data_IF_443289175483
#
_entry.id   IF_443289175483
#
_cell.length_a   1.000
_cell.length_b   1.000
_cell.length_c   1.000
_cell.angle_alpha   90.00
_cell.angle_beta   90.00
_cell.angle_gamma   90.00
#
_symmetry.space_group_name_H-M   'P 1'
#
loop_
_entity.id
_entity.type
_entity.pdbx_description
1 polymer ?
#
# COMPACT_ATOMS: atom_id res chain seq x y z
N UNK A 1 -18.10 24.74 19.09
CA UNK A 1 -17.48 23.39 18.55
C UNK A 1 -18.44 22.13 18.26
N UNK A 2 -18.57 21.93 17.05
CA UNK A 2 -19.41 20.73 16.66
C UNK A 2 -17.93 19.70 17.12
N UNK A 3 -18.93 18.89 17.93
CA UNK A 3 -18.07 17.48 18.85
C UNK A 3 -18.18 15.97 17.57
N UNK A 4 -17.37 15.47 17.59
CA UNK A 4 -17.67 13.87 17.13
C UNK A 4 -18.87 13.65 17.89
N UNK A 5 -20.03 12.89 17.39
CA UNK A 5 -20.78 12.09 17.72
C UNK A 5 -20.74 10.83 17.22
N UNK A 6 -20.51 9.79 18.42
CA UNK A 6 -20.03 8.63 18.67
C UNK A 6 -21.93 8.26 18.51
N UNK A 7 -22.39 7.17 17.28
CA UNK A 7 -23.41 6.59 17.40
C UNK A 7 -23.41 4.80 17.09
N UNK A 8 -24.25 4.28 17.99
CA UNK A 8 -23.70 2.71 17.87
C UNK A 8 -24.44 2.10 16.51
N UNK A 9 -23.25 1.34 16.08
CA UNK A 9 -23.20 0.57 14.71
C UNK A 9 -24.97 0.05 14.79
N UNK A 10 -25.93 0.54 13.78
CA UNK A 10 -26.97 -0.17 13.55
C UNK A 10 -26.79 -0.96 12.49
N UNK A 11 -26.90 -2.05 12.42
CA UNK A 11 -26.86 -3.25 11.15
C UNK A 11 -28.28 -2.99 10.43
N UNK A 12 -29.36 -2.75 10.84
CA UNK A 12 -30.58 -2.45 10.02
C UNK A 12 -30.16 -0.96 8.85
N UNK A 13 -28.97 -0.49 8.65
CA UNK A 13 -29.01 0.59 7.95
C UNK A 13 -27.90 0.05 6.70
N UNK A 14 -27.29 -1.12 6.15
CA UNK A 14 -26.82 -1.69 5.30
C UNK A 14 -27.34 -2.10 4.41
N UNK A 15 -27.16 -1.30 3.50
CA UNK A 15 -28.28 -1.74 1.47
C UNK A 15 -27.26 -2.61 0.70
N UNK A 16 -26.02 -2.78 1.79
CA UNK A 16 -25.20 -3.94 0.89
C UNK A 16 -26.43 -5.64 0.67
N UNK A 17 -26.04 -6.28 -0.48
CA UNK A 17 -26.38 -6.74 -1.32
C UNK A 17 -25.99 -8.29 0.10
N UNK A 18 -27.04 -9.48 0.34
CA UNK A 18 -26.19 -10.93 1.15
C UNK A 18 -25.22 -11.13 0.72
N UNK A 19 -25.18 -11.29 -0.64
CA UNK A 19 -23.83 -11.81 -1.43
C UNK A 19 -22.53 -10.55 -1.11
N UNK A 20 -22.73 -9.50 -0.79
CA UNK A 20 -21.69 -8.57 -1.12
C UNK A 20 -21.29 -8.26 0.98
N UNK A 21 -22.22 -9.13 1.28
CA UNK A 21 -22.03 -9.08 3.31
C UNK A 21 -21.09 -10.10 3.29
N UNK A 22 -21.50 -11.45 3.05
CA UNK A 22 -20.65 -12.25 2.77
C UNK A 22 -19.48 -12.22 2.17
N UNK A 23 -19.07 -11.54 1.26
CA UNK A 23 -18.60 -11.33 0.62
C UNK A 23 -17.04 -10.21 0.69
N UNK A 24 -17.40 -9.45 1.58
CA UNK A 24 -16.51 -8.61 2.61
C UNK A 24 -16.15 -9.28 3.62
N UNK A 25 -16.96 -10.54 4.59
CA UNK A 25 -16.07 -11.61 5.07
C UNK A 25 -15.37 -12.45 4.81
N UNK A 26 -15.72 -13.23 3.57
CA UNK A 26 -15.11 -14.05 3.22
C UNK A 26 -13.61 -13.58 2.92
N UNK A 27 -13.52 -12.30 2.31
CA UNK A 27 -12.28 -11.81 1.99
C UNK A 27 -11.70 -11.49 2.76
N UNK A 28 -12.00 -11.05 3.95
CA UNK A 28 -11.39 -10.94 5.63
C UNK A 28 -10.67 -12.46 5.70
N UNK A 29 -11.83 -13.87 5.87
CA UNK A 29 -11.39 -14.49 6.16
C UNK A 29 -9.90 -15.55 5.10
N UNK A 30 -10.27 -15.30 4.54
CA UNK A 30 -8.98 -15.00 3.35
C UNK A 30 -7.43 -14.83 3.31
N UNK A 31 -7.49 -13.42 4.13
CA UNK A 31 -6.17 -13.07 4.48
C UNK A 31 -5.79 -13.63 5.70
N UNK A 32 -6.70 -13.99 6.72
CA UNK A 32 -6.14 -14.54 8.04
C UNK A 32 -5.91 -16.16 7.41
N UNK A 33 -6.27 -16.81 6.65
CA UNK A 33 -6.04 -18.01 6.34
C UNK A 33 -5.16 -18.18 5.37
N UNK A 34 -4.41 -17.21 4.73
CA UNK A 34 -3.47 -17.10 3.92
C UNK A 34 -3.72 -17.93 2.84
N UNK A 35 -4.90 -17.51 2.66
CA UNK A 35 -5.08 -17.74 1.20
C UNK A 35 -6.24 -19.28 1.06
N UNK A 36 -6.26 -20.00 1.95
CA UNK A 36 -6.44 -21.27 1.97
C UNK A 36 -8.21 -21.41 1.95
N UNK A 37 -8.86 -21.43 0.98
CA UNK A 37 -10.25 -21.08 0.46
C UNK A 37 -11.09 -22.35 1.57
N UNK A 38 -10.78 -23.76 1.36
CA UNK A 38 -11.71 -24.59 2.49
C UNK A 38 -11.77 -23.83 3.87
N UNK A 39 -10.40 -23.53 4.24
CA UNK A 39 -10.35 -23.17 5.58
C UNK A 39 -11.71 -21.86 5.78
N UNK A 40 -10.73 -21.01 5.39
CA UNK A 40 -12.06 -19.82 5.13
C UNK A 40 -13.81 -20.08 4.52
N UNK A 41 -14.19 -21.03 3.97
CA UNK A 41 -15.33 -21.27 4.04
C UNK A 41 -15.45 -22.05 4.96
N UNK A 42 -15.02 -22.68 5.93
CA UNK A 42 -15.65 -23.62 6.84
C UNK A 42 -15.56 -22.61 8.36
N UNK A 43 -14.71 -21.34 8.20
CA UNK A 43 -14.69 -20.61 9.36
C UNK A 43 -16.35 -19.05 8.90
N UNK A 44 -16.59 -19.21 7.74
CA UNK A 44 -17.52 -18.83 7.32
C UNK A 44 -18.84 -19.43 8.16
N UNK A 45 -18.82 -20.87 7.53
CA UNK A 45 -20.24 -21.65 7.81
C UNK A 45 -19.98 -21.54 9.65
N UNK A 46 -19.17 -21.46 10.14
CA UNK A 46 -19.06 -21.55 11.62
C UNK A 46 -19.83 -20.23 12.13
N UNK A 47 -19.07 -18.97 11.83
CA UNK A 47 -19.51 -18.28 11.93
C UNK A 47 -21.06 -17.67 11.71
N UNK A 48 -21.40 -18.30 10.21
CA UNK A 48 -23.14 -18.01 10.20
C UNK A 48 -24.09 -18.99 11.46
N UNK A 49 -23.20 -20.08 11.76
CA UNK A 49 -24.40 -20.65 12.58
C UNK A 49 -24.09 -20.13 14.06
N UNK A 50 -22.99 -19.18 14.38
CA UNK A 50 -23.36 -18.50 15.79
C UNK A 50 -24.10 -17.22 15.62
N UNK A 51 -23.91 -16.68 14.19
CA UNK A 51 -24.11 -14.76 14.05
C UNK A 51 -25.42 -14.95 13.34
N UNK A 52 -26.00 -15.70 12.63
CA UNK A 52 -27.25 -16.15 12.03
C UNK A 52 -26.99 -14.97 10.70
N UNK A 53 -25.64 -15.21 9.66
CA UNK A 53 -25.43 -14.11 8.65
C UNK A 53 -26.30 -14.62 7.26
N UNK A 54 -26.99 -15.66 7.49
CA UNK A 54 -27.34 -15.91 6.39
C UNK A 54 -28.82 -16.20 6.71
N UNK A 55 -30.32 -16.23 5.62
CA UNK A 55 -31.45 -16.30 6.00
C UNK A 55 -32.16 -17.12 5.32
N UNK A 56 -33.26 -18.02 5.43
CA UNK A 56 -34.28 -19.25 4.24
C UNK A 56 -34.22 -18.78 3.05
N UNK A 57 -33.60 -17.68 2.78
CA UNK A 57 -34.22 -17.24 1.34
C UNK A 57 -32.08 -17.48 0.25
N UNK A 58 -31.42 -17.43 1.47
CA UNK A 58 -30.09 -17.32 1.05
C UNK A 58 -29.05 -17.77 2.11
N UNK A 59 -28.59 -18.97 1.52
CA UNK A 59 -27.52 -19.36 2.22
C UNK A 59 -25.94 -19.82 2.00
N UNK A 60 -25.16 -20.10 2.76
CA UNK A 60 -23.79 -20.42 2.21
C UNK A 60 -23.29 -21.33 1.41
N UNK A 61 -24.23 -21.95 1.06
CA UNK A 61 -24.58 -22.80 -0.34
C UNK A 61 -24.71 -21.74 -1.33
N UNK A 62 -25.41 -20.84 -1.66
CA UNK A 62 -26.49 -19.69 -2.67
C UNK A 62 -25.41 -19.30 -2.38
N UNK A 63 -24.22 -18.78 -1.51
CA UNK A 63 -22.62 -17.55 -2.09
C UNK A 63 -21.86 -18.68 -2.68
N UNK A 64 -21.36 -19.80 -1.98
CA UNK A 64 -20.62 -20.95 -3.14
C UNK A 64 -20.54 -21.12 -4.61
N UNK A 65 -22.07 -21.14 -4.92
CA UNK A 65 -22.23 -21.38 -6.11
C UNK A 65 -22.41 -19.43 -6.85
N UNK A 66 -22.87 -18.74 -6.35
CA UNK A 66 -22.73 -17.17 -6.73
C UNK A 66 -21.47 -16.88 -7.00
N UNK A 67 -20.33 -16.96 -5.86
CA UNK A 67 -18.94 -16.99 -6.33
C UNK A 67 -18.30 -18.05 -7.41
N UNK A 68 -18.47 -18.87 -7.68
CA UNK A 68 -18.21 -19.63 -8.95
C UNK A 68 -18.88 -19.01 -10.37
N UNK A 69 -20.53 -18.74 -9.91
CA UNK A 69 -21.46 -18.27 -11.37
C UNK A 69 -20.14 -16.75 -11.81
N UNK A 70 -19.84 -15.76 -10.84
CA UNK A 70 -19.50 -14.60 -10.94
C UNK A 70 -17.80 -14.54 -10.81
N UNK A 71 -17.62 -15.57 -11.04
CA UNK A 71 -15.94 -16.39 -11.38
C UNK A 71 -14.80 -16.02 -10.66
N UNK A 72 -14.95 -16.49 -9.00
CA UNK A 72 -14.36 -16.03 -7.98
C UNK A 72 -13.39 -16.87 -7.57
N UNK A 73 -14.23 -17.96 -7.53
CA UNK A 73 -13.74 -19.68 -7.22
C UNK A 73 -13.63 -20.10 -8.82
N UNK A 74 -12.53 -21.02 -9.12
CA UNK A 74 -12.15 -21.80 -10.00
C UNK A 74 -12.05 -23.31 -9.58
N UNK A 75 -12.48 -24.32 -10.06
CA UNK A 75 -12.01 -25.75 -9.72
C UNK A 75 -11.29 -26.03 -10.57
N UNK A 76 -9.97 -26.38 -9.87
CA UNK A 76 -8.68 -27.00 -10.61
C UNK A 76 -9.25 -28.63 -11.27
N UNK A 77 -9.06 -28.38 -12.54
CA UNK A 77 -8.99 -29.68 -13.66
C UNK A 77 -8.08 -30.96 -12.63
N UNK A 78 -7.27 -30.54 -12.79
CA UNK A 78 -6.17 -31.97 -11.97
C UNK A 78 -6.79 -32.22 -10.63
N UNK A 79 -6.87 -31.67 -9.79
CA UNK A 79 -6.57 -32.06 -8.58
C UNK A 79 -8.09 -32.01 -7.78
N UNK A 80 -9.40 -31.19 -8.55
CA UNK A 80 -10.31 -31.37 -7.82
C UNK A 80 -10.48 -30.10 -7.05
N UNK A 81 -9.25 -29.27 -6.56
CA UNK A 81 -9.12 -28.53 -5.57
C UNK A 81 -9.71 -26.62 -6.00
N UNK A 82 -10.27 -26.16 -5.06
CA UNK A 82 -10.88 -24.83 -5.18
C UNK A 82 -9.33 -24.01 -4.97
N UNK A 83 -9.71 -23.24 -6.04
CA UNK A 83 -8.24 -21.81 -5.77
C UNK A 83 -9.27 -20.69 -6.37
N UNK A 84 -8.88 -19.69 -5.98
CA UNK A 84 -8.76 -18.62 -5.88
C UNK A 84 -8.44 -18.37 -7.75
N UNK A 85 -9.62 -17.24 -8.12
CA UNK A 85 -9.17 -16.23 -9.02
C UNK A 85 -8.41 -15.20 -9.08
N UNK A 86 -8.14 -14.73 -10.14
CA UNK A 86 -6.78 -13.34 -10.46
C UNK A 86 -8.30 -12.13 -9.59
N UNK A 87 -9.25 -12.19 -10.15
CA UNK A 87 -10.32 -11.68 -9.49
C UNK A 87 -10.51 -11.42 -8.14
N UNK A 88 -10.37 -12.82 -7.71
CA UNK A 88 -10.79 -12.44 -5.92
C UNK A 88 -9.24 -11.92 -5.23
N UNK A 89 -8.42 -12.24 -6.06
CA UNK A 89 -6.71 -11.85 -5.45
C UNK A 89 -6.96 -10.60 -5.98
N UNK A 90 -7.20 -9.18 -6.93
CA UNK A 90 -7.65 -8.07 -6.81
C UNK A 90 -9.15 -7.65 -6.03
N UNK A 91 -9.86 -8.40 -5.94
CA UNK A 91 -11.14 -8.20 -4.74
C UNK A 91 -10.44 -7.56 -3.74
N UNK A 92 -9.77 -8.32 -2.80
CA UNK A 92 -8.74 -8.84 -1.55
C UNK A 92 -7.99 -7.44 -1.02
N UNK A 93 -7.17 -6.79 -2.63
CA UNK A 93 -6.14 -6.30 -2.46
C UNK A 93 -7.35 -4.38 -2.23
N UNK A 94 -8.18 -4.59 -3.16
CA UNK A 94 -9.09 -2.87 -3.40
C UNK A 94 -9.67 -3.30 -1.64
N UNK A 95 -10.04 -4.49 -1.13
CA UNK A 95 -10.55 -3.82 0.19
C UNK A 95 -9.74 -4.06 0.94
N UNK A 96 -8.42 -3.99 0.82
CA UNK A 96 -7.24 -4.13 2.01
C UNK A 96 -7.09 -2.13 1.63
N UNK A 97 -7.22 -2.10 0.72
CA UNK A 97 -6.91 -0.40 -0.05
C UNK A 97 -8.11 0.26 0.42
N UNK A 98 -9.37 -0.05 0.32
CA UNK A 98 -10.42 1.05 1.59
C UNK A 98 -10.64 1.17 2.43
N UNK A 99 -10.17 -0.46 3.08
CA UNK A 99 -10.27 -0.66 4.68
C UNK A 99 -8.82 0.54 5.44
N UNK A 100 -7.64 0.20 4.40
CA UNK A 100 -6.97 1.15 5.20
C UNK A 100 -6.96 2.97 5.06
N UNK A 101 -7.26 3.02 3.53
CA UNK A 101 -7.47 4.33 2.74
C UNK A 101 -8.29 4.85 2.72
N UNK A 102 -9.86 4.13 2.79
CA UNK A 102 -10.95 4.98 2.56
C UNK A 102 -11.73 5.78 4.08
N UNK A 103 -11.09 5.44 4.87
CA UNK A 103 -11.03 5.99 5.86
C UNK A 103 -10.81 7.48 5.90
N UNK A 104 -9.24 7.69 5.09
CA UNK A 104 -9.53 9.29 5.16
C UNK A 104 -10.51 9.92 4.22
N UNK A 105 -11.17 9.63 3.46
CA UNK A 105 -12.01 10.03 2.15
C UNK A 105 -13.00 10.48 3.63
N UNK A 106 -13.03 9.82 4.77
CA UNK A 106 -14.47 10.68 5.38
C UNK A 106 -13.62 12.14 6.49
N UNK A 107 -12.35 11.77 6.94
CA UNK A 107 -12.00 12.66 7.61
C UNK A 107 -10.86 13.71 7.06
N UNK A 108 -10.71 13.75 5.66
CA UNK A 108 -10.61 15.16 5.66
C UNK A 108 -11.37 16.34 4.25
N UNK A 109 -11.64 17.38 5.10
CA UNK A 109 -12.17 18.26 4.87
C UNK A 109 -10.92 19.14 4.60
N UNK A 110 -9.87 19.51 3.67
CA UNK A 110 -8.96 20.66 3.19
C UNK A 110 -8.44 19.92 2.33
N UNK A 111 -8.68 20.61 0.78
CA UNK A 111 -8.30 20.47 -0.79
C UNK A 111 -6.36 21.23 -0.09
N UNK A 112 -5.48 20.52 0.50
CA UNK A 112 -4.24 20.58 0.31
C UNK A 112 -3.66 20.60 -1.13
N UNK A 113 -4.24 21.34 -2.15
CA UNK A 113 -3.29 21.87 -3.41
C UNK A 113 -2.30 22.64 -2.67
N UNK A 114 -1.30 22.35 -2.44
CA UNK A 114 -0.22 23.16 -2.75
C UNK A 114 0.25 23.28 -3.51
N UNK A 115 -0.27 24.53 -4.52
CA UNK A 115 0.65 25.06 -5.47
C UNK A 115 2.17 25.03 -5.94
N UNK A 116 2.69 23.88 -6.56
CA UNK A 116 4.16 23.79 -7.44
C UNK A 116 3.79 23.24 -8.38
N UNK A 117 3.18 23.90 -9.34
CA UNK A 117 3.37 23.81 -10.72
C UNK A 117 4.11 23.80 -11.54
N UNK A 118 4.89 23.01 -11.97
CA UNK A 118 6.30 23.07 -12.51
C UNK A 118 6.70 22.96 -14.17
N UNK A 119 7.16 23.22 -15.43
CA UNK A 119 7.52 22.65 -16.16
C UNK A 119 6.89 21.20 -16.61
N UNK A 120 6.30 20.54 -16.73
CA UNK A 120 5.95 18.96 -16.28
C UNK A 120 5.58 18.85 -17.90
N UNK A 121 5.55 17.47 -18.07
CA UNK A 121 5.38 16.52 -19.23
C UNK A 121 3.41 16.03 -19.90
N UNK A 122 2.91 16.28 -18.42
CA UNK A 122 1.96 15.65 -18.00
C UNK A 122 0.39 16.38 -18.14
N UNK A 123 -0.63 16.69 -18.69
CA UNK A 123 -1.64 17.83 -18.83
C UNK A 123 -2.79 17.25 -17.43
N UNK A 124 -2.44 18.27 -16.49
CA UNK A 124 -3.68 18.07 -15.64
C UNK A 124 -5.07 18.72 -16.04
N UNK A 125 -5.90 18.59 -15.39
CA UNK A 125 -7.07 18.63 -15.68
C UNK A 125 -7.65 20.07 -15.08
N UNK A 126 -6.80 20.74 -14.35
CA UNK A 126 -6.92 22.03 -13.68
C UNK A 126 -6.33 23.06 -15.08
N UNK A 127 -7.28 23.99 -15.17
CA UNK A 127 -6.88 24.95 -15.78
C UNK A 127 -6.62 26.44 -14.81
N UNK A 128 -5.45 27.35 -15.44
CA UNK A 128 -5.34 28.60 -14.72
C UNK A 128 -5.56 29.43 -16.02
N UNK A 129 -5.42 31.09 -15.45
CA UNK A 129 -5.36 31.81 -16.69
C UNK A 129 -3.66 31.97 -16.77
N UNK A 130 -3.43 31.88 -18.40
CA UNK A 130 -2.01 32.80 -18.96
C UNK A 130 -1.69 33.85 -17.99
N UNK A 131 -0.21 33.93 -17.79
CA UNK A 131 0.94 34.56 -17.17
C UNK A 131 2.06 34.40 -18.08
N UNK A 132 2.71 35.93 -18.57
CA UNK A 132 3.96 36.29 -19.02
C UNK A 132 4.62 34.91 -18.85
N UNK A 133 4.89 34.45 -19.61
CA UNK A 133 6.39 33.19 -19.61
C UNK A 133 6.15 32.01 -20.01
N UNK A 134 4.27 31.44 -20.13
CA UNK A 134 3.83 30.29 -20.24
C UNK A 134 4.02 29.73 -21.87
N UNK A 135 4.58 28.44 -21.59
CA UNK A 135 4.49 27.74 -23.10
C UNK A 135 3.57 27.88 -23.66
N UNK A 136 3.20 27.80 -25.27
CA UNK A 136 1.67 27.93 -26.15
C UNK A 136 1.96 26.47 -26.26
N UNK A 137 2.66 25.95 -25.76
CA UNK A 137 2.23 24.16 -25.79
C UNK A 137 1.04 23.73 -25.31
N UNK A 138 1.73 24.91 -23.88
CA UNK A 138 0.29 23.75 -23.06
C UNK A 138 -1.02 24.80 -22.91
N UNK A 139 -1.49 25.50 -23.79
CA UNK A 139 -2.85 26.37 -24.05
C UNK A 139 -3.80 25.32 -23.75
N UNK A 140 -4.66 25.49 -23.55
CA UNK A 140 -6.34 25.27 -24.19
C UNK A 140 -7.03 26.11 -24.10
N UNK A 141 -6.75 25.33 -25.82
CA UNK A 141 -8.21 26.47 -26.77
C UNK A 141 -9.03 25.85 -26.35
N UNK A 142 -9.62 24.95 -25.80
CA UNK A 142 -10.90 25.36 -26.13
C UNK A 142 -11.68 25.53 -24.79
N UNK A 143 -10.90 25.90 -23.57
CA UNK A 143 -11.51 26.74 -22.63
C UNK A 143 -11.10 28.06 -23.06
N UNK A 144 -10.24 28.58 -23.63
CA UNK A 144 -9.85 29.87 -24.01
C UNK A 144 -10.56 30.26 -25.18
N UNK A 145 -11.11 29.72 -25.57
CA UNK A 145 -12.19 30.24 -26.92
C UNK A 145 -13.61 30.34 -26.12
N UNK A 146 -14.06 29.26 -25.44
CA UNK A 146 -15.17 29.56 -24.44
C UNK A 146 -15.18 31.24 -23.63
N UNK A 147 -14.06 30.98 -22.84
CA UNK A 147 -13.86 32.34 -22.56
C UNK A 147 -13.97 33.92 -23.29
N UNK A 148 -13.37 33.66 -24.41
CA UNK A 148 -13.44 34.74 -25.13
C UNK A 148 -14.74 34.93 -25.84
N UNK A 149 -15.57 34.01 -26.24
CA UNK A 149 -16.76 33.95 -26.78
C UNK A 149 -17.50 34.18 -25.38
N UNK A 150 -17.45 34.07 -24.12
CA UNK A 150 -18.30 34.81 -22.98
C UNK A 150 -17.95 36.58 -22.68
N UNK A 151 -16.72 36.27 -22.35
CA UNK A 151 -16.32 37.87 -22.60
C UNK A 151 -16.32 38.59 -23.81
N UNK A 152 -16.56 38.60 -25.20
CA UNK A 152 -16.38 39.29 -26.30
C UNK A 152 -17.81 38.79 -27.33
N UNK A 153 -18.33 38.08 -27.15
CA UNK A 153 -19.94 37.54 -28.16
C UNK A 153 -19.04 36.61 -28.98
N UNK A 154 -20.39 36.31 -30.14
CA UNK A 154 -20.47 35.38 -31.01
C UNK A 154 -20.21 36.45 -32.43
N UNK A 155 -20.81 37.40 -32.12
CA UNK A 155 -20.52 38.15 -33.81
C UNK A 155 -19.54 38.91 -34.17
N UNK A 156 -18.52 38.55 -33.40
CA UNK A 156 -16.82 39.62 -33.81
C UNK A 156 -15.80 38.59 -32.99
N UNK A 157 -15.56 37.77 -33.36
CA UNK A 157 -13.90 36.46 -32.70
C UNK A 157 -12.72 37.24 -31.91
N UNK A 158 -13.21 37.70 -31.40
CA UNK A 158 -11.82 38.34 -30.64
C UNK A 158 -11.11 37.91 -29.54
N UNK A 159 -9.41 37.06 -29.35
CA UNK A 159 -9.04 36.66 -28.09
C UNK A 159 -8.16 37.66 -27.29
N UNK A 160 -8.42 38.13 -26.39
CA UNK A 160 -7.40 38.70 -25.86
C UNK A 160 -6.50 38.00 -24.45
N UNK A 161 -5.34 38.25 -23.61
CA UNK A 161 -4.48 37.46 -23.20
C UNK A 161 -5.75 37.07 -22.13
N UNK A 162 -6.48 38.11 -21.58
CA UNK A 162 -6.91 37.51 -20.69
C UNK A 162 -8.32 36.33 -20.77
N UNK A 163 -8.48 36.19 -21.74
CA UNK A 163 -9.19 34.93 -22.35
C UNK A 163 -8.15 33.55 -22.27
N UNK A 164 -7.07 33.89 -21.92
CA UNK A 164 -6.10 32.57 -22.72
C UNK A 164 -6.10 31.67 -20.88
N UNK A 165 -6.48 30.36 -21.21
CA UNK A 165 -6.47 29.71 -20.29
C UNK A 165 -5.08 28.74 -20.37
N UNK A 166 -4.10 28.09 -19.56
CA UNK A 166 -3.18 27.37 -19.62
C UNK A 166 -3.37 25.96 -18.85
N UNK A 167 -3.04 24.94 -19.45
CA UNK A 167 -3.12 23.94 -18.77
C UNK A 167 -2.48 23.41 -17.97
N UNK A 168 -2.44 23.01 -16.51
CA UNK A 168 -1.18 22.55 -15.42
C UNK A 168 -0.47 21.37 -15.82
N UNK A 169 0.58 21.59 -15.69
CA UNK A 169 1.53 20.24 -15.57
C UNK A 169 1.76 19.86 -14.77
N UNK A 170 1.67 18.81 -14.20
CA UNK A 170 2.08 18.07 -12.53
C UNK A 170 3.34 17.17 -13.29
N UNK A 171 4.32 17.72 -12.32
CA UNK A 171 5.60 17.33 -12.41
C UNK A 171 5.61 15.46 -11.60
N UNK A 172 4.58 14.85 -12.01
CA UNK A 172 5.17 12.88 -11.63
C UNK A 172 6.32 12.75 -11.57
N UNK A 173 7.69 12.97 -10.91
CA UNK A 173 8.47 11.95 -10.79
C UNK A 173 7.72 10.47 -10.94
N UNK A 174 8.56 9.96 -11.41
CA UNK A 174 8.40 7.88 -11.62
C UNK A 174 9.27 7.99 -10.74
N UNK A 175 8.78 6.91 -9.24
CA UNK A 175 9.21 6.38 -8.70
C UNK A 175 9.54 4.89 -8.48
N UNK A 176 10.75 4.29 -8.19
CA UNK A 176 11.05 2.92 -8.07
C UNK A 176 10.99 2.63 -6.24
N UNK A 177 9.81 1.46 -6.21
CA UNK A 177 9.28 1.55 -4.57
C UNK A 177 10.00 -0.43 -4.69
N UNK A 178 10.48 -0.31 -3.40
CA UNK A 178 10.74 -1.67 -3.20
C UNK A 178 9.83 -1.77 -1.55
N UNK A 179 9.49 -2.70 -1.94
CA UNK A 179 8.43 -3.29 -0.66
C UNK A 179 8.88 -4.47 0.05
N UNK A 180 9.56 -4.16 1.24
CA UNK A 180 10.22 -5.15 1.74
C UNK A 180 8.89 -5.70 3.19
N UNK A 181 8.82 -6.96 3.38
CA UNK A 181 7.92 -7.70 4.28
C UNK A 181 8.66 -8.70 5.17
N UNK A 182 8.59 -9.00 6.20
CA UNK A 182 9.18 -9.52 7.25
C UNK A 182 8.42 -10.80 7.58
N UNK A 183 8.86 -12.22 7.47
CA UNK A 183 8.09 -13.17 7.62
C UNK A 183 9.02 -14.14 8.37
N UNK A 184 9.49 -13.61 9.34
CA UNK A 184 10.12 -14.12 10.56
C UNK A 184 9.09 -14.79 11.50
N UNK A 185 9.87 -15.62 12.31
CA UNK A 185 9.11 -16.33 13.30
C UNK A 185 8.64 -15.10 14.60
N UNK A 186 9.17 -14.17 14.77
CA UNK A 186 8.67 -13.05 15.29
C UNK A 186 7.55 -12.57 14.90
N UNK A 187 7.03 -12.38 13.68
CA UNK A 187 5.80 -11.89 13.62
C UNK A 187 4.52 -12.78 13.89
N UNK A 188 4.88 -13.96 14.33
CA UNK A 188 3.50 -14.64 15.03
C UNK A 188 3.77 -15.00 16.92
N UNK A 189 5.23 -13.95 17.03
CA UNK A 189 5.08 -14.62 18.32
C UNK A 189 4.40 -14.15 19.80
N UNK A 190 4.38 -14.36 21.05
CA UNK A 190 3.04 -14.25 21.93
C UNK A 190 2.31 -14.14 21.74
N UNK A 191 1.23 -14.72 20.31
CA UNK A 191 -0.01 -14.94 20.12
C UNK A 191 -0.37 -13.43 19.16
N UNK A 192 0.52 -12.80 19.41
CA UNK A 192 -0.19 -11.38 18.33
C UNK A 192 0.33 -11.99 17.15
N UNK A 193 -0.79 -12.22 15.55
CA UNK A 193 -0.89 -11.77 14.32
C UNK A 193 -0.85 -11.13 13.80
N UNK A 194 0.54 -10.53 13.75
CA UNK A 194 1.40 -9.30 13.21
C UNK A 194 1.28 -9.31 11.67
N UNK A 195 1.60 -10.27 10.99
CA UNK A 195 1.97 -10.88 9.87
C UNK A 195 0.17 -9.94 8.64
N UNK A 196 -0.71 -10.95 9.13
CA UNK A 196 -2.38 -10.43 8.63
C UNK A 196 -2.20 -8.87 8.45
N UNK A 197 -1.77 -8.02 9.46
CA UNK A 197 -1.73 -6.67 9.29
C UNK A 197 -0.48 -6.00 7.99
N UNK A 198 0.25 -6.54 8.67
CA UNK A 198 1.15 -6.93 7.47
C UNK A 198 1.12 -7.04 5.79
N UNK A 199 0.27 -7.50 5.51
CA UNK A 199 -0.12 -8.54 4.17
C UNK A 199 -1.34 -7.29 3.65
N UNK A 200 -2.12 -6.71 4.60
CA UNK A 200 -3.54 -5.63 4.49
C UNK A 200 -2.36 -4.59 4.17
N UNK A 201 -1.53 -4.23 4.54
CA UNK A 201 -0.84 -2.76 4.30
C UNK A 201 -0.12 -3.10 2.97
N UNK A 202 0.61 -4.25 2.52
CA UNK A 202 1.46 -4.70 1.07
C UNK A 202 0.56 -4.72 0.51
N UNK A 203 -0.73 -5.47 1.10
CA UNK A 203 -1.72 -5.46 -0.91
C UNK A 203 -2.58 -3.85 -1.14
N UNK A 204 -2.56 -3.01 -0.07
CA UNK A 204 -3.33 -1.74 0.26
C UNK A 204 -2.03 -0.92 -0.45
N UNK A 205 -0.56 -1.04 -0.11
CA UNK A 205 0.25 -0.47 -1.14
C UNK A 205 0.31 -0.36 -2.28
N UNK A 206 0.56 -1.70 -2.96
CA UNK A 206 0.49 -2.70 -4.14
C UNK A 206 -0.61 -1.89 -5.03
N UNK A 207 -1.59 -2.45 -4.70
CA UNK A 207 -2.72 -1.68 -5.30
C UNK A 207 -3.33 -0.20 -5.48
N UNK A 208 -2.57 0.51 -4.40
CA UNK A 208 -2.22 2.08 -4.57
C UNK A 208 -1.80 2.82 -5.84
N UNK A 209 -0.40 1.38 -6.06
CA UNK A 209 0.68 2.12 -6.69
C UNK A 209 0.17 2.04 -8.06
N UNK A 210 0.00 0.33 -7.95
CA UNK A 210 -0.42 0.16 -9.73
C UNK A 210 -1.61 0.70 -10.30
N UNK A 211 -2.76 1.25 -9.29
CA UNK A 211 -4.20 1.54 -9.93
C UNK A 211 -3.72 3.62 -10.25
N UNK A 212 -2.94 3.78 -8.96
CA UNK A 212 -2.78 5.37 -9.53
C UNK A 212 -1.82 5.69 -9.88
N UNK A 213 -0.62 5.10 -10.13
CA UNK A 213 0.87 5.06 -10.67
C UNK A 213 1.06 4.47 -11.24
N UNK A 214 0.67 4.34 -12.27
CA UNK A 214 0.97 2.92 -13.30
C UNK A 214 2.22 3.60 -13.85
N UNK A 215 2.82 4.50 -13.90
CA UNK A 215 4.07 4.53 -14.11
C UNK A 215 5.06 4.62 -13.25
N UNK A 216 4.77 3.94 -12.42
CA UNK A 216 6.01 3.61 -11.02
C UNK A 216 6.15 2.48 -10.99
N UNK A 217 7.79 1.93 -10.60
CA UNK A 217 7.44 0.48 -10.41
C UNK A 217 7.78 -0.34 -8.96
N UNK A 218 7.07 -1.34 -8.66
CA UNK A 218 6.78 -2.14 -7.49
C UNK A 218 7.59 -3.25 -7.46
N UNK A 219 8.62 -3.69 -6.98
CA UNK A 219 9.31 -4.58 -6.25
C UNK A 219 8.99 -5.31 -4.60
N UNK A 220 8.29 -6.50 -4.96
CA UNK A 220 7.75 -6.79 -3.32
C UNK A 220 9.53 -7.87 -3.34
N UNK A 221 9.69 -8.02 -1.96
CA UNK A 221 11.14 -8.79 -1.71
C UNK A 221 9.94 -8.90 0.01
N UNK A 222 10.61 -10.54 0.41
CA UNK A 222 9.90 -10.51 1.40
C UNK A 222 11.80 -11.41 2.16
N UNK A 223 11.38 -11.56 3.55
CA UNK A 223 12.88 -11.83 3.82
C UNK A 223 12.24 -12.32 5.11
N UNK A 224 13.66 -13.40 5.56
CA UNK A 224 13.25 -14.50 6.54
C UNK A 224 15.42 -14.64 6.95
N UNK A 225 15.42 -15.70 6.83
CA UNK A 225 17.18 -16.38 7.10
C UNK A 225 17.59 -15.56 5.54
N UNK A 226 16.98 -15.12 4.46
CA UNK A 226 17.10 -15.11 3.41
C UNK A 226 16.50 -14.02 3.10
N UNK A 227 16.62 -13.35 1.42
CA UNK A 227 15.65 -12.64 0.62
C UNK A 227 15.61 -12.92 -0.35
N UNK A 228 14.25 -12.60 -1.13
CA UNK A 228 13.90 -12.89 -2.62
C UNK A 228 12.78 -12.18 -3.09
N UNK A 229 12.55 -12.11 -4.34
CA UNK A 229 11.63 -11.50 -4.63
C UNK A 229 9.90 -12.25 -4.64
N UNK A 230 8.72 -11.85 -4.63
CA UNK A 230 7.28 -12.29 -4.94
C UNK A 230 6.76 -11.51 -5.83
N UNK A 231 5.80 -11.99 -6.41
CA UNK A 231 4.56 -11.11 -7.00
C UNK A 231 3.90 -10.52 -6.33
N UNK A 232 2.90 -9.67 -6.71
CA UNK A 232 1.93 -9.14 -6.28
C UNK A 232 0.63 -10.40 -5.81
N UNK A 233 0.65 -11.27 -6.82
CA UNK A 233 -0.56 -11.92 -6.57
C UNK A 233 0.25 -12.86 -5.48
N UNK A 234 0.86 -13.06 -4.63
CA UNK A 234 1.66 -14.01 -3.86
C UNK A 234 0.94 -13.19 -2.28
N UNK A 235 0.73 -11.77 -2.12
CA UNK A 235 0.93 -11.33 -1.51
C UNK A 235 -0.03 -12.16 0.03
N UNK A 236 -1.16 -12.29 -0.57
CA UNK A 236 -2.47 -13.07 0.33
C UNK A 236 -2.25 -14.28 0.64
N UNK A 237 -0.94 -15.27 0.16
CA UNK A 237 -0.65 -16.26 0.48
C UNK A 237 0.66 -16.62 1.74
N UNK A 238 1.27 -15.35 1.56
CA UNK A 238 2.47 -14.84 2.74
C UNK A 238 2.10 -15.88 3.82
N UNK A 239 2.72 -16.60 4.04
CA UNK A 239 2.94 -17.18 6.08
C UNK A 239 4.37 -17.26 6.52
N UNK A 240 4.49 -16.87 7.76
CA UNK A 240 5.52 -17.06 8.59
C UNK A 240 5.94 -18.24 8.75
N UNK A 241 7.21 -18.38 8.38
CA UNK A 241 8.61 -19.50 8.09
C UNK A 241 9.50 -19.74 9.74
N UNK A 242 9.78 -20.86 9.71
CA UNK A 242 10.98 -20.55 11.22
C UNK A 242 11.89 -19.89 10.74
N UNK A 243 12.03 -18.56 10.60
CA UNK A 243 12.71 -18.40 10.50
C UNK A 243 13.53 -17.00 11.16
N UNK A 244 14.53 -16.47 11.40
CA UNK A 244 15.10 -15.20 11.75
C UNK A 244 15.24 -14.35 10.95
N UNK A 245 15.72 -12.87 11.36
CA UNK A 245 15.03 -11.63 11.05
C UNK A 245 16.20 -11.16 10.40
N UNK A 246 16.55 -11.58 8.80
CA UNK A 246 17.98 -10.93 8.33
C UNK A 246 17.61 -9.78 7.49
N UNK A 247 17.71 -8.54 8.06
CA UNK A 247 16.86 -7.44 7.30
C UNK A 247 18.19 -6.68 6.30
N UNK A 248 19.43 -7.45 6.89
CA UNK A 248 20.55 -7.23 5.88
C UNK A 248 20.37 -7.91 4.20
N UNK A 249 20.37 -9.25 4.16
CA UNK A 249 19.68 -9.52 3.17
C UNK A 249 18.62 -9.42 2.40
N UNK A 250 17.53 -8.54 3.09
CA UNK A 250 16.57 -7.68 2.46
C UNK A 250 16.62 -6.43 1.86
N UNK A 251 17.66 -5.48 2.60
CA UNK A 251 17.90 -4.20 2.15
C UNK A 251 19.08 -4.36 0.92
N UNK A 252 19.94 -5.30 1.05
CA UNK A 252 20.94 -5.58 -0.15
C UNK A 252 19.93 -5.95 -1.38
N UNK A 253 19.36 -6.74 -1.64
CA UNK A 253 18.02 -7.23 -2.50
C UNK A 253 17.21 -6.02 -2.89
N UNK A 254 17.12 -5.39 -1.75
CA UNK A 254 16.23 -4.04 -2.67
C UNK A 254 17.25 -2.92 -2.88
N UNK A 255 18.24 -2.75 -2.77
CA UNK A 255 19.49 -1.68 -3.49
C UNK A 255 19.37 -2.10 -4.47
N UNK A 256 19.77 -3.90 -5.00
CA UNK A 256 20.06 -4.24 -6.01
C UNK A 256 19.53 -3.86 -6.71
N UNK A 257 17.96 -4.40 -7.02
CA UNK A 257 16.81 -4.22 -7.83
C UNK A 257 16.63 -2.27 -7.97
N UNK A 258 16.58 -1.40 -7.11
CA UNK A 258 16.79 -0.02 -6.92
C UNK A 258 17.51 0.40 -8.03
N UNK A 259 18.94 -0.24 -7.97
CA UNK A 259 20.13 0.20 -8.41
C UNK A 259 19.44 0.05 -10.11
N UNK A 260 18.72 -1.41 -10.61
CA UNK A 260 18.59 -1.62 -11.89
C UNK A 260 17.49 -0.77 -12.30
N UNK A 261 17.04 0.29 -11.41
CA UNK A 261 15.43 1.09 -11.74
C UNK A 261 15.88 1.87 -12.70
N UNK A 262 15.45 2.47 -13.98
CA UNK A 262 15.87 4.38 -14.40
C UNK A 262 15.37 5.12 -13.99
N UNK A 263 14.45 5.00 -12.85
CA UNK A 263 13.69 6.08 -12.30
C UNK A 263 14.64 6.96 -11.18
N UNK A 264 14.76 8.08 -11.24
CA UNK A 264 15.58 8.86 -10.03
C UNK A 264 15.63 8.81 -8.75
N UNK A 265 14.20 8.87 -8.60
CA UNK A 265 13.50 8.72 -7.33
C UNK A 265 13.09 7.21 -6.68
N UNK A 266 13.80 7.41 -5.95
CA UNK A 266 14.15 5.34 -5.37
C UNK A 266 13.49 5.39 -4.00
N UNK A 267 12.51 4.61 -3.21
CA UNK A 267 12.44 4.28 -1.99
C UNK A 267 12.42 2.93 -1.48
N UNK A 268 12.36 2.70 -0.46
CA UNK A 268 12.05 1.29 0.27
C UNK A 268 11.05 1.69 1.08
N UNK A 269 9.79 0.91 0.99
CA UNK A 269 8.91 0.67 2.64
C UNK A 269 9.33 -0.64 3.04
N UNK A 270 9.56 -1.00 4.50
CA UNK A 270 9.94 -2.22 5.20
C UNK A 270 8.50 -2.05 6.30
N UNK A 271 7.66 -3.36 6.06
CA UNK A 271 7.34 -3.90 7.18
C UNK A 271 8.14 -4.84 7.75
N UNK A 272 8.03 -4.92 9.42
CA UNK A 272 8.52 -5.65 10.19
C UNK A 272 8.34 -5.39 11.72
N UNK A 273 7.98 -6.07 12.41
CA UNK A 273 7.93 -6.56 13.84
C UNK A 273 9.13 -6.87 14.88
N UNK A 274 10.30 -7.27 14.00
CA UNK A 274 11.45 -7.58 14.68
C UNK A 274 12.62 -6.93 14.58
N UNK A 275 13.42 -7.08 15.51
CA UNK A 275 15.05 -6.38 16.06
C UNK A 275 15.51 -7.86 14.54
N UNK A 276 16.74 -6.86 13.77
CA UNK A 276 17.49 -7.68 13.08
C UNK A 276 18.36 -9.04 14.02
N UNK A 277 18.09 -10.27 13.50
CA UNK A 277 18.70 -11.11 14.28
C UNK A 277 19.58 -12.23 13.72
N UNK A 278 19.62 -11.81 12.39
CA UNK A 278 20.23 -12.99 11.56
C UNK A 278 21.18 -11.83 10.51
N UNK A 279 22.14 -12.55 10.15
CA UNK A 279 22.74 -12.43 8.88
C UNK A 279 23.75 -13.61 8.67
N UNK A 280 23.68 -13.63 7.57
CA UNK A 280 24.23 -14.35 6.46
C UNK A 280 25.60 -13.84 6.28
N UNK A 281 26.81 -15.10 6.89
CA UNK A 281 28.76 -15.02 6.54
C UNK A 281 28.94 -16.01 5.64
N UNK A 282 29.38 -15.69 4.30
CA UNK A 282 29.35 -16.94 3.43
C UNK A 282 28.69 -17.86 3.06
N UNK A 283 28.66 -18.96 3.71
CA UNK A 283 27.38 -19.96 3.59
C UNK A 283 26.89 -20.48 5.25
N UNK A 284 27.32 -19.37 5.75
CA UNK A 284 26.94 -19.55 7.30
C UNK A 284 25.49 -19.06 8.06
N UNK A 285 24.96 -18.94 8.40
CA UNK A 285 23.49 -18.02 9.16
C UNK A 285 24.31 -17.71 10.63
N UNK A 286 24.95 -16.69 10.52
CA UNK A 286 25.47 -15.72 12.53
C UNK A 286 23.82 -15.24 13.04
N UNK A 287 23.24 -16.21 13.71
CA UNK A 287 22.32 -15.88 14.50
C UNK A 287 22.26 -15.35 16.32
N UNK A 288 21.37 -14.34 15.97
CA UNK A 288 21.25 -14.20 17.80
C UNK A 288 19.60 -13.68 18.23
N UNK A 289 19.10 -14.47 18.63
CA UNK A 289 17.69 -14.47 18.67
C UNK A 289 17.46 -13.46 19.95
N UNK A 290 18.01 -13.74 21.22
CA UNK A 290 18.08 -13.60 22.83
C UNK A 290 18.39 -12.14 23.01
N UNK A 291 19.29 -11.78 22.33
CA UNK A 291 19.99 -10.23 22.54
C UNK A 291 20.27 -9.23 21.38
N UNK A 292 21.19 -8.39 22.09
CA UNK A 292 21.55 -6.88 21.14
C UNK A 292 22.54 -7.67 20.66
N UNK A 293 22.71 -8.13 19.24
CA UNK A 293 24.09 -8.37 18.97
C UNK A 293 24.62 -7.22 17.96
N UNK A 294 25.48 -6.22 18.17
CA UNK A 294 26.12 -5.59 18.02
C UNK A 294 27.21 -5.32 16.64
N UNK A 295 27.29 -6.85 16.35
CA UNK A 295 27.62 -7.29 14.95
C UNK A 295 26.46 -6.88 13.80
N UNK A 296 25.48 -7.65 14.19
CA UNK A 296 24.33 -7.77 13.20
C UNK A 296 23.57 -5.86 13.46
N UNK A 297 23.79 -5.02 14.59
CA UNK A 297 23.03 -4.19 14.28
C UNK A 297 23.84 -3.10 13.89
N UNK A 298 25.49 -3.26 13.96
CA UNK A 298 25.86 -2.27 13.26
C UNK A 298 25.76 -2.21 11.73
N UNK A 299 25.99 -3.66 11.34
CA UNK A 299 25.97 -4.31 10.21
C UNK A 299 24.67 -3.16 9.19
N UNK A 300 23.27 -3.51 9.92
CA UNK A 300 22.26 -2.74 9.30
C UNK A 300 21.81 -1.29 9.40
N UNK A 301 22.53 -0.85 10.69
CA UNK A 301 22.63 0.71 10.54
C UNK A 301 23.75 1.02 8.90
N UNK A 302 25.10 0.04 9.29
CA UNK A 302 25.85 0.60 7.95
C UNK A 302 24.78 0.67 6.36
N UNK A 303 23.99 -0.40 6.32
CA UNK A 303 23.23 -0.27 5.00
C UNK A 303 22.60 1.07 5.31
N UNK A 304 21.59 0.82 6.29
CA UNK A 304 20.57 2.77 5.97
C UNK A 304 21.61 3.78 6.14
N UNK A 305 22.96 3.69 6.59
CA UNK A 305 24.01 5.13 6.03
C UNK A 305 24.09 5.04 4.45
N UNK A 306 24.74 3.60 4.11
CA UNK A 306 24.63 3.46 2.66
C UNK A 306 23.13 3.89 1.46
N UNK A 307 22.55 3.24 2.22
CA UNK A 307 21.11 4.08 1.53
C UNK A 307 20.61 5.45 1.64
N UNK A 308 20.97 5.84 2.69
CA UNK A 308 20.83 7.82 2.84
C UNK A 308 21.36 8.37 1.65
N UNK A 309 23.20 7.57 1.48
CA UNK A 309 23.79 8.41 0.56
C UNK A 309 23.61 8.11 -0.74
N UNK A 310 22.91 6.82 -1.06
CA UNK A 310 22.17 6.72 -2.52
C UNK A 310 21.11 7.25 -2.78
N UNK A 311 20.85 8.31 -1.84
CA UNK A 311 19.00 8.96 -1.58
C UNK A 311 18.33 8.09 -1.77
N UNK A 312 18.28 6.97 -1.16
CA UNK A 312 17.00 5.73 -0.71
C UNK A 312 16.34 5.96 0.26
N UNK A 313 15.62 6.63 0.38
CA UNK A 313 14.52 7.14 2.02
C UNK A 313 14.16 5.56 2.13
N UNK A 314 14.27 5.34 3.27
CA UNK A 314 13.47 3.84 4.03
C UNK A 314 12.38 4.41 4.85
N UNK A 315 10.79 3.96 4.42
CA UNK A 315 10.05 4.07 5.36
C UNK A 315 9.43 2.96 6.10
N UNK A 316 9.92 2.80 7.24
CA UNK A 316 9.88 1.94 8.33
C UNK A 316 8.43 1.64 8.85
N UNK A 317 7.80 0.45 8.93
CA UNK A 317 6.58 0.48 9.27
C UNK A 317 6.25 -0.82 10.35
N UNK A 318 6.47 -0.55 11.97
CA UNK A 318 6.94 -1.36 12.94
C UNK A 318 5.18 -1.80 13.33
N UNK A 319 5.34 -3.09 13.61
CA UNK A 319 4.10 -3.56 14.15
C UNK A 319 4.33 -4.50 15.46
N UNK A 320 5.20 -3.21 16.19
CA UNK A 320 5.37 -3.65 17.49
C UNK A 320 5.03 -2.87 18.73
N UNK A 321 4.89 -2.60 19.83
CA UNK A 321 5.28 -2.00 21.16
C UNK A 321 6.39 -2.13 21.85
N UNK A 322 7.15 -2.83 21.95
CA UNK A 322 8.79 -3.33 22.22
C UNK A 322 8.93 -1.65 22.51
N UNK A 323 9.70 -0.83 23.63
CA UNK A 323 10.58 0.10 23.74
C UNK A 323 11.41 0.07 23.31
N UNK A 324 12.39 -0.90 23.13
CA UNK A 324 13.80 -1.46 22.45
C UNK A 324 13.80 -1.45 21.50
N UNK A 325 12.75 -1.84 20.63
CA UNK A 325 12.55 -2.09 19.03
C UNK A 325 12.22 -0.64 18.46
N UNK A 326 11.66 0.21 19.19
CA UNK A 326 11.70 1.44 19.10
C UNK A 326 12.88 2.20 18.68
N UNK A 327 13.57 2.17 19.92
CA UNK A 327 14.14 2.55 20.34
C UNK A 327 15.31 2.63 18.65
N UNK A 328 15.78 1.13 18.14
CA UNK A 328 16.59 0.36 17.79
C UNK A 328 16.00 0.98 15.87
N UNK A 329 14.67 0.82 15.57
CA UNK A 329 13.94 1.82 14.44
C UNK A 329 14.33 3.26 14.69
N UNK A 330 13.84 3.52 15.88
CA UNK A 330 14.24 5.22 15.96
C UNK A 330 16.18 5.61 15.21
N UNK A 331 16.85 4.96 15.84
CA UNK A 331 18.41 5.06 15.20
C UNK A 331 18.43 4.35 13.79
N UNK A 332 18.13 3.67 13.55
CA UNK A 332 18.09 3.23 11.94
C UNK A 332 17.74 4.43 11.06
N UNK A 333 16.27 5.04 11.76
CA UNK A 333 15.62 5.63 10.86
C UNK A 333 16.20 7.25 10.80
N UNK A 334 17.32 7.25 12.00
CA UNK A 334 17.59 8.39 11.83
C UNK A 334 19.24 8.71 11.04
N UNK A 335 19.72 7.26 11.17
CA UNK A 335 20.58 6.73 10.09
C UNK A 335 20.06 6.75 8.67
N UNK A 336 19.02 6.30 7.94
CA UNK A 336 18.92 6.58 7.35
C UNK A 336 18.59 7.87 6.24
N UNK A 337 18.11 8.97 7.43
CA UNK A 337 16.81 10.11 7.43
C UNK A 337 15.88 9.28 6.99
N UNK A 338 15.14 8.65 7.40
CA UNK A 338 14.23 8.32 6.77
C UNK A 338 12.93 8.15 7.15
N UNK A 339 11.63 7.22 7.63
CA UNK A 339 10.54 7.72 8.35
C UNK A 339 10.33 6.51 8.85
N UNK A 340 9.80 6.37 10.25
CA UNK A 340 9.44 5.14 11.06
C UNK A 340 7.79 5.19 12.14
N UNK A 341 6.31 4.73 10.91
CA UNK A 341 5.46 4.64 11.81
C UNK A 341 5.34 3.68 12.44
N UNK A 342 5.07 3.87 13.86
CA UNK A 342 4.64 2.74 14.81
C UNK A 342 3.42 2.38 15.11
N UNK A 343 2.66 1.29 14.95
CA UNK A 343 1.28 1.59 14.79
C UNK A 343 0.64 0.75 16.29
N UNK A 344 -0.45 1.38 16.51
CA UNK A 344 -1.62 0.99 16.75
C UNK A 344 -2.38 0.43 15.71
N UNK A 345 -2.83 -0.72 15.45
CA UNK A 345 -3.67 -1.01 14.05
C UNK A 345 -4.52 0.55 13.36
N UNK A 346 -4.59 1.55 13.71
CA UNK A 346 -6.45 1.81 13.41
C UNK A 346 -5.75 3.08 12.68
N UNK A 347 -4.28 4.14 12.78
CA UNK A 347 -4.15 5.40 12.06
C UNK A 347 -2.77 4.63 10.98
N UNK A 348 -2.19 3.54 10.57
CA UNK A 348 -1.44 3.22 9.70
C UNK A 348 -1.58 3.78 8.36
N UNK A 349 -2.85 3.62 8.12
CA UNK A 349 -3.24 4.39 6.29
C UNK A 349 -3.43 5.62 6.09
N UNK A 350 -3.21 6.73 7.14
CA UNK A 350 -3.02 8.23 7.23
C UNK A 350 -1.77 8.57 6.83
N UNK A 351 -0.64 7.85 7.53
CA UNK A 351 0.15 7.86 7.62
C UNK A 351 1.07 7.31 6.15
N UNK A 352 1.02 6.17 5.37
CA UNK A 352 0.94 5.25 4.66
C UNK A 352 0.89 6.63 3.64
N UNK A 353 -0.43 7.11 3.23
CA UNK A 353 -0.89 8.20 2.07
C UNK A 353 0.31 9.63 1.88
N UNK A 354 0.26 10.08 3.43
CA UNK A 354 1.03 11.39 3.52
C UNK A 354 2.37 11.44 2.89
N UNK A 355 3.19 10.12 3.46
CA UNK A 355 4.39 9.69 3.04
C UNK A 355 4.82 10.02 1.64
N UNK A 356 3.60 8.39 1.07
CA UNK A 356 3.87 8.48 -0.28
C UNK A 356 4.30 9.36 -1.30
N UNK A 357 3.25 10.25 -0.93
CA UNK A 357 2.99 11.71 -1.70
C UNK A 357 4.22 12.30 -1.27
N UNK A 358 4.47 12.60 -0.07
CA UNK A 358 5.73 13.21 0.54
C UNK A 358 7.29 13.52 -0.51
N UNK A 359 7.03 11.97 -0.47
CA UNK A 359 8.28 11.01 -0.40
C UNK A 359 8.48 11.61 -2.43
N UNK A 360 7.26 11.77 -3.10
CA UNK A 360 7.68 12.49 -4.73
C UNK A 360 7.85 13.48 -4.68
N UNK A 361 7.36 14.24 -3.31
CA UNK A 361 8.04 15.98 -3.04
C UNK A 361 9.77 16.23 -3.10
N UNK A 362 10.21 15.29 -2.28
CA UNK A 362 11.38 15.82 -1.60
C UNK A 362 12.59 16.29 -2.57
N UNK A 363 12.53 15.45 -3.89
CA UNK A 363 13.36 15.33 -4.77
C UNK A 363 14.03 16.37 -5.43
N UNK A 364 13.63 17.91 -5.40
CA UNK A 364 13.04 19.35 -6.23
C UNK A 364 13.78 20.32 -5.17
#
# INVERSE_FOLDING_TARGET
MRGIIFSRFKPDEDTRSPFQKLLDLFTQLLTYTSGDVTEALQWLTELDKEFGLTNDEYGIGDFIQELREKGYLKENEETGKIELTAKTEQTIRRNALEEIFGKLKKSTVGNHNIRKSGMGDELNAETRPFEFGDSIDQLDVTASIRNAQINHGIDSFSIHQDDLEIKETDYKTQTSTALMIDISHSMILYGEDRITPAKKVAMALSELITTRYPKDTLDIIVFGNDAWQVEIKDLPYLTVGPYHTNTVAGLELAMDLLRRRRNPNKQIFMITDGKPTCLKVGKEYYKNSFGLDRKILNRTLNLAAQCKKLKIPITTFMVATDPWLQKFVQEFTETNNGKAFFSGTDNLGQFLFYDFENGKRKLF
#
